data_IF_936865765724
#
_entry.id   IF_936865765724
#
_cell.length_a   1.000
_cell.length_b   1.000
_cell.length_c   1.000
_cell.angle_alpha   90.00
_cell.angle_beta   90.00
_cell.angle_gamma   90.00
#
_symmetry.space_group_name_H-M   'P 1'
#
loop_
_entity.id
_entity.type
_entity.pdbx_description
1 polymer ?
#
# COMPACT_ATOMS: atom_id res chain seq x y z
N UNK A 1 17.37 -8.29 -2.24
CA UNK A 1 15.99 -7.37 -2.72
C UNK A 1 14.99 -8.63 -3.40
N UNK A 2 14.24 -8.64 -2.12
CA UNK A 2 12.63 -10.00 -2.76
C UNK A 2 11.69 -9.17 -3.37
N UNK A 3 11.71 -9.92 -4.75
CA UNK A 3 10.72 -9.44 -6.17
C UNK A 3 9.49 -9.85 -5.57
N UNK A 4 8.38 -9.02 -5.23
CA UNK A 4 7.35 -9.55 -4.59
C UNK A 4 6.49 -10.22 -6.23
N UNK A 5 5.23 -11.08 -5.60
CA UNK A 5 4.64 -11.66 -6.41
C UNK A 5 3.68 -10.61 -7.61
N UNK A 6 3.42 -10.60 -8.17
CA UNK A 6 2.46 -9.56 -9.60
C UNK A 6 1.40 -10.39 -9.33
N UNK A 7 -0.09 -10.36 -9.52
CA UNK A 7 -0.92 -10.52 -9.90
C UNK A 7 -2.13 -9.42 -11.31
N UNK A 8 -1.91 -9.49 -12.17
CA UNK A 8 -2.41 -8.89 -13.50
C UNK A 8 -3.56 -8.69 -13.82
N UNK A 9 -4.52 -7.62 -13.87
CA UNK A 9 -5.64 -7.36 -14.43
C UNK A 9 -5.82 -6.09 -15.68
N UNK A 10 -6.60 -6.76 -17.05
CA UNK A 10 -6.21 -6.21 -17.71
C UNK A 10 -8.26 -5.49 -17.51
N UNK A 11 -8.46 -4.19 -17.47
CA UNK A 11 -9.64 -3.10 -17.56
C UNK A 11 -9.46 -2.32 -18.89
N UNK A 12 -10.25 -2.60 -20.24
CA UNK A 12 -10.44 -1.82 -21.10
C UNK A 12 -11.58 -0.89 -21.15
N UNK A 13 -11.55 0.37 -21.36
CA UNK A 13 -12.68 1.49 -21.50
C UNK A 13 -12.41 2.11 -22.49
N UNK A 14 -12.75 2.33 -23.31
CA UNK A 14 -13.06 3.05 -24.93
C UNK A 14 -12.74 4.58 -24.52
N UNK A 15 -11.73 4.79 -24.88
CA UNK A 15 -11.29 6.77 -24.57
C UNK A 15 -12.30 7.62 -25.60
N UNK A 16 -12.73 8.25 -24.78
CA UNK A 16 -13.97 9.39 -26.17
C UNK A 16 -12.94 10.22 -27.03
N UNK A 17 -12.14 10.16 -26.58
CA UNK A 17 -10.94 11.44 -27.02
C UNK A 17 -9.92 10.87 -28.21
N UNK A 18 -9.61 9.84 -28.07
CA UNK A 18 -8.35 9.29 -28.80
C UNK A 18 -9.07 8.36 -30.22
N UNK A 19 -8.87 8.90 -31.41
CA UNK A 19 -9.22 8.05 -32.59
C UNK A 19 -9.12 6.63 -32.01
N UNK A 20 -7.34 6.03 -31.73
CA UNK A 20 -7.03 4.38 -31.68
C UNK A 20 -7.61 4.10 -30.42
N UNK A 21 -8.09 4.51 -29.17
CA UNK A 21 -8.37 3.80 -28.17
C UNK A 21 -7.24 3.63 -26.94
N UNK A 22 -6.23 3.80 -27.76
CA UNK A 22 -5.21 3.21 -26.87
C UNK A 22 -4.81 4.87 -25.71
N UNK A 23 -4.27 4.06 -24.20
CA UNK A 23 -3.51 5.06 -23.31
C UNK A 23 -2.68 4.10 -22.96
N UNK A 24 -1.73 5.17 -22.19
CA UNK A 24 -0.23 4.77 -21.35
C UNK A 24 -0.77 4.62 -20.15
N UNK A 25 0.24 2.61 -19.73
CA UNK A 25 -0.44 2.72 -18.46
C UNK A 25 1.60 2.50 -17.88
N UNK A 26 1.95 3.04 -18.30
CA UNK A 26 3.51 3.16 -17.63
C UNK A 26 3.72 3.34 -16.35
N UNK A 27 3.23 4.58 -15.39
CA UNK A 27 3.47 5.42 -14.25
C UNK A 27 2.23 4.66 -13.49
N UNK A 28 1.12 3.91 -13.94
CA UNK A 28 -0.08 3.29 -13.20
C UNK A 28 0.32 2.75 -11.78
N UNK A 29 1.23 1.40 -12.35
CA UNK A 29 2.13 0.80 -11.40
C UNK A 29 2.51 1.50 -10.10
N UNK A 30 3.33 2.47 -10.38
CA UNK A 30 4.54 3.03 -9.54
C UNK A 30 3.39 3.91 -8.69
N UNK A 31 2.58 5.11 -9.09
CA UNK A 31 2.07 5.74 -8.41
C UNK A 31 0.86 4.85 -7.75
N UNK A 32 0.52 3.35 -7.85
CA UNK A 32 -0.50 3.02 -6.68
C UNK A 32 0.31 1.95 -5.72
N UNK A 33 1.38 1.54 -6.33
CA UNK A 33 2.27 0.47 -5.04
C UNK A 33 2.47 1.55 -3.50
N UNK A 34 3.35 2.66 -3.69
CA UNK A 34 3.56 3.21 -2.70
C UNK A 34 2.36 3.20 -1.44
N UNK A 35 1.11 3.88 -1.72
CA UNK A 35 0.13 3.61 -0.80
C UNK A 35 -0.48 2.67 -0.28
N UNK A 36 -0.55 1.78 -1.38
CA UNK A 36 -1.01 0.35 -1.29
C UNK A 36 -0.47 -0.64 -0.11
N UNK A 37 1.35 -0.39 0.13
CA UNK A 37 1.95 -0.87 1.00
C UNK A 37 1.63 -0.45 2.28
N UNK A 38 1.22 1.34 2.58
CA UNK A 38 1.12 1.94 3.35
C UNK A 38 -0.38 1.61 3.74
N UNK A 39 -1.05 1.28 3.26
CA UNK A 39 -2.36 1.16 3.69
C UNK A 39 -2.57 -0.39 4.20
N UNK A 40 -1.82 -1.01 3.16
CA UNK A 40 -1.53 -2.81 3.94
C UNK A 40 -0.63 -2.86 5.80
N UNK A 41 0.07 -1.90 5.66
CA UNK A 41 1.10 -1.59 6.96
C UNK A 41 0.10 -0.44 7.90
N UNK A 42 -0.94 0.00 7.58
CA UNK A 42 -2.19 0.34 8.70
C UNK A 42 -3.17 -0.30 9.10
N UNK A 43 -3.14 -1.02 8.18
CA UNK A 43 -4.56 -2.22 8.16
C UNK A 43 -3.69 -3.01 9.25
N UNK A 44 -2.73 -3.74 9.64
CA UNK A 44 -1.77 -4.47 10.15
C UNK A 44 -1.78 -3.63 11.47
N UNK A 45 -1.61 -2.40 11.43
CA UNK A 45 -1.54 -1.81 13.06
C UNK A 45 -2.57 -0.93 13.71
N UNK A 46 -4.32 -1.69 13.15
CA UNK A 46 -4.93 -1.35 13.88
C UNK A 46 -5.24 0.39 13.69
N UNK A 47 -4.63 0.84 12.68
CA UNK A 47 -4.82 2.11 12.31
C UNK A 47 -3.92 3.28 12.82
N UNK A 48 -3.32 2.50 13.62
CA UNK A 48 -1.81 3.55 13.93
C UNK A 48 -1.15 4.33 12.96
N UNK A 49 -0.99 6.11 12.75
CA UNK A 49 -0.64 6.48 11.61
C UNK A 49 0.68 6.72 12.01
N UNK A 50 1.23 6.19 10.67
CA UNK A 50 2.64 6.20 10.66
C UNK A 50 3.43 7.35 9.60
N UNK A 51 4.38 8.31 10.01
CA UNK A 51 4.73 9.23 8.77
C UNK A 51 5.58 8.25 7.99
N UNK A 52 5.65 8.36 6.69
CA UNK A 52 6.00 8.32 5.81
C UNK A 52 7.82 8.73 5.61
N UNK A 53 8.63 7.84 5.32
CA UNK A 53 8.84 6.01 4.92
C UNK A 53 8.59 5.08 6.45
N UNK A 54 7.41 4.33 5.95
CA UNK A 54 7.68 3.47 7.62
C UNK A 54 8.73 2.70 7.69
N UNK A 55 9.99 3.20 8.23
CA UNK A 55 11.22 2.44 8.76
C UNK A 55 10.72 1.21 10.12
N UNK A 56 11.55 0.42 9.64
CA UNK A 56 10.91 -1.19 10.55
C UNK A 56 11.11 -0.96 12.04
N UNK A 57 12.17 0.54 12.61
CA UNK A 57 11.85 0.87 13.56
C UNK A 57 10.87 1.52 14.01
N UNK A 58 10.26 1.80 13.31
CA UNK A 58 9.06 2.50 13.48
C UNK A 58 7.70 1.65 13.75
N UNK A 59 7.81 1.11 12.72
CA UNK A 59 6.75 -0.05 12.43
C UNK A 59 7.00 -1.24 14.10
N UNK A 60 8.21 -1.63 14.40
CA UNK A 60 8.17 -2.14 15.58
C UNK A 60 7.93 -1.36 17.10
N UNK A 61 8.34 0.10 16.93
CA UNK A 61 7.51 0.80 17.98
C UNK A 61 6.06 0.43 18.17
N UNK A 62 5.36 0.57 17.05
CA UNK A 62 4.34 0.61 17.04
C UNK A 62 3.84 -0.82 17.34
N UNK A 63 3.63 -1.85 16.89
CA UNK A 63 3.79 -2.76 17.17
C UNK A 63 4.05 -2.93 18.53
N UNK A 64 4.94 -2.72 19.39
CA UNK A 64 5.15 -3.18 20.87
C UNK A 64 3.91 -1.86 22.02
N UNK A 65 4.13 -0.90 20.89
CA UNK A 65 2.56 -0.39 22.23
C UNK A 65 1.63 -0.57 22.04
N UNK A 66 1.21 -1.76 20.74
CA UNK A 66 -0.02 -2.41 20.60
C UNK A 66 -0.35 -3.55 21.26
N UNK A 67 1.05 -3.87 21.46
CA UNK A 67 1.28 -5.23 22.78
C UNK A 67 0.64 -4.78 23.44
N UNK A 68 1.58 -4.04 24.15
CA UNK A 68 1.16 -3.17 25.66
C UNK A 68 -0.12 -2.53 26.00
N UNK A 69 -0.77 -2.10 25.00
CA UNK A 69 -2.46 -1.99 25.36
C UNK A 69 -2.87 -3.57 24.91
N UNK A 70 -3.06 -4.38 24.33
CA UNK A 70 -4.09 -5.59 24.48
C UNK A 70 -3.31 -6.41 26.36
N UNK A 71 -2.44 -6.39 26.68
CA UNK A 71 -1.82 -7.08 27.67
C UNK A 71 -2.41 -6.11 28.98
N UNK A 72 -2.89 -4.99 28.81
CA UNK A 72 -3.78 -4.44 29.82
C UNK A 72 -5.20 -4.01 29.36
N UNK A 73 -5.52 -4.88 28.15
CA UNK A 73 -7.10 -5.09 28.23
C UNK A 73 -7.46 -6.59 28.60
N UNK A 74 -6.66 -6.95 28.97
CA UNK A 74 -6.75 -8.43 29.85
C UNK A 74 -6.20 -8.57 31.31
#
# INVERSE_FOLDING_TARGET
MTFQSFNWGLLARKPQQILWGFKGCGEAGSIAAPPTIMNAVFNALDGQEISMPATAEKVWKACKELKKSNAKAA
#
